data_IF_106830930023
#
_entry.id   IF_106830930023
#
_cell.length_a   1.000
_cell.length_b   1.000
_cell.length_c   1.000
_cell.angle_alpha   90.00
_cell.angle_beta   90.00
_cell.angle_gamma   90.00
#
_symmetry.space_group_name_H-M   'P 1'
#
loop_
_entity.id
_entity.type
_entity.pdbx_description
1 polymer ?
#
# COMPACT_ATOMS: atom_id res chain seq x y z
N UNK A 1 14.60 -23.06 12.27
CA UNK A 1 14.40 -22.75 10.56
C UNK A 1 15.29 -23.38 9.53
N UNK A 2 15.06 -23.78 8.54
CA UNK A 2 15.94 -24.51 7.47
C UNK A 2 16.91 -23.76 7.23
N UNK A 3 17.96 -23.59 5.92
CA UNK A 3 18.79 -23.33 4.87
C UNK A 3 17.90 -22.43 4.40
N UNK A 4 17.15 -23.17 3.71
CA UNK A 4 16.23 -22.31 3.27
C UNK A 4 15.24 -21.19 3.55
N UNK A 5 14.33 -21.72 4.60
CA UNK A 5 14.22 -20.22 5.23
C UNK A 5 14.43 -18.87 5.93
N UNK A 6 16.09 -19.27 6.01
CA UNK A 6 16.85 -18.36 6.06
C UNK A 6 17.43 -17.28 5.10
N UNK A 7 17.59 -18.24 3.96
CA UNK A 7 17.95 -17.32 2.83
C UNK A 7 16.32 -16.69 2.58
N UNK A 8 15.38 -17.11 2.28
CA UNK A 8 14.29 -16.63 1.92
C UNK A 8 14.19 -15.21 2.71
N UNK A 9 14.25 -15.77 4.15
CA UNK A 9 14.11 -14.12 5.32
C UNK A 9 15.20 -13.03 4.79
N UNK A 10 16.34 -13.33 4.75
CA UNK A 10 17.62 -12.52 3.89
C UNK A 10 17.14 -11.69 2.51
N UNK A 11 16.61 -12.54 1.59
CA UNK A 11 16.28 -11.74 0.33
C UNK A 11 15.07 -10.83 0.53
N UNK A 12 13.88 -11.23 1.58
CA UNK A 12 13.09 -10.24 1.56
C UNK A 12 13.28 -9.56 2.82
N UNK A 13 14.53 -9.35 3.84
CA UNK A 13 14.57 -7.69 3.95
C UNK A 13 15.78 -7.02 3.56
N UNK A 14 16.24 -7.66 2.71
CA UNK A 14 17.42 -6.82 1.35
C UNK A 14 16.58 -6.18 0.55
N UNK A 15 15.02 -6.58 -0.10
CA UNK A 15 13.90 -6.23 -0.80
C UNK A 15 13.39 -5.11 -0.10
N UNK A 16 13.24 -4.86 1.12
CA UNK A 16 12.66 -3.68 2.01
C UNK A 16 14.02 -2.60 2.82
N UNK A 17 15.16 -3.02 2.01
CA UNK A 17 16.56 -2.30 2.88
C UNK A 17 16.82 -2.59 3.73
N UNK A 18 16.51 -3.95 4.79
CA UNK A 18 16.47 -3.73 6.21
C UNK A 18 17.56 -5.03 6.51
N UNK A 19 18.19 -5.37 5.18
CA UNK A 19 19.25 -6.65 5.74
C UNK A 19 20.33 -6.04 6.82
N UNK A 20 20.79 -4.69 6.66
CA UNK A 20 21.67 -4.01 7.65
C UNK A 20 21.56 -4.36 9.18
N UNK A 21 20.07 -4.57 9.74
CA UNK A 21 19.15 -4.52 10.31
C UNK A 21 18.97 -5.11 11.14
N UNK A 22 19.68 -6.80 10.39
CA UNK A 22 18.38 -8.03 10.40
C UNK A 22 19.13 -8.97 12.01
N UNK A 23 19.98 -8.16 12.69
CA UNK A 23 20.52 -8.60 14.17
C UNK A 23 20.01 -8.37 15.08
N UNK A 24 19.76 -6.65 14.69
CA UNK A 24 19.00 -5.91 16.09
C UNK A 24 17.80 -6.13 16.28
N UNK A 25 17.64 -6.02 17.62
CA UNK A 25 16.20 -6.33 17.67
C UNK A 25 15.12 -5.38 17.99
N UNK A 26 13.88 -5.77 17.26
CA UNK A 26 12.97 -5.20 16.74
C UNK A 26 12.19 -3.75 17.56
N UNK A 27 12.36 -3.60 19.17
CA UNK A 27 11.87 -2.47 19.72
C UNK A 27 13.09 -1.50 19.36
N UNK A 28 13.90 -1.62 18.68
CA UNK A 28 15.74 -0.59 18.79
C UNK A 28 15.69 -0.04 17.50
N UNK A 29 14.54 -0.50 16.29
CA UNK A 29 14.10 0.04 14.96
C UNK A 29 12.86 0.96 15.43
N UNK A 30 13.38 2.23 14.06
CA UNK A 30 12.08 3.35 14.52
C UNK A 30 11.33 2.14 13.27
N UNK A 31 9.85 3.40 13.77
CA UNK A 31 8.09 2.88 13.32
C UNK A 31 8.43 2.66 11.55
N UNK A 32 9.05 3.55 10.96
CA UNK A 32 9.54 3.31 9.89
C UNK A 32 10.27 1.82 9.26
N UNK A 33 11.34 1.84 10.22
CA UNK A 33 12.09 0.24 9.93
C UNK A 33 10.96 -0.90 10.66
N UNK A 34 10.60 -0.81 11.44
CA UNK A 34 9.58 -1.70 12.15
C UNK A 34 8.18 -2.24 10.86
N UNK A 35 8.09 -0.89 9.88
CA UNK A 35 6.83 -1.53 9.34
C UNK A 35 7.92 -1.94 7.71
N UNK A 36 8.56 -1.58 7.90
CA UNK A 36 9.46 -2.41 6.61
C UNK A 36 9.88 -4.13 6.78
N UNK A 37 10.19 -3.73 8.25
CA UNK A 37 10.20 -5.76 8.87
C UNK A 37 9.35 -6.65 8.84
N UNK A 38 7.46 -6.03 9.28
CA UNK A 38 6.72 -6.67 9.00
C UNK A 38 6.13 -6.98 7.85
N UNK A 39 6.69 -5.92 6.46
CA UNK A 39 6.35 -6.28 5.00
C UNK A 39 7.36 -7.39 4.32
N UNK A 40 8.63 -7.05 5.19
CA UNK A 40 9.70 -8.59 5.04
C UNK A 40 8.61 -9.71 5.91
N UNK A 41 8.46 -10.02 6.68
CA UNK A 41 7.95 -10.71 7.54
C UNK A 41 6.41 -11.88 6.29
N UNK A 42 5.59 -10.53 5.86
CA UNK A 42 4.38 -11.33 5.36
C UNK A 42 5.26 -11.69 3.64
N UNK A 43 6.19 -11.01 3.06
CA UNK A 43 7.11 -11.32 1.85
C UNK A 43 7.63 -12.39 1.53
N UNK A 44 7.93 -13.27 3.50
CA UNK A 44 8.70 -14.38 3.65
C UNK A 44 7.78 -15.64 3.69
N UNK A 45 6.23 -15.29 3.65
CA UNK A 45 5.19 -16.52 4.06
C UNK A 45 4.83 -16.77 2.05
N UNK A 46 5.51 -16.22 1.43
CA UNK A 46 5.35 -16.64 -0.21
C UNK A 46 3.87 -17.09 -0.59
N UNK A 47 3.05 -16.33 0.21
CA UNK A 47 1.61 -16.11 0.21
C UNK A 47 1.09 -15.75 -1.12
N UNK A 48 0.08 -16.48 -1.45
CA UNK A 48 -0.96 -16.34 -2.82
C UNK A 48 -1.82 -14.57 -2.98
N UNK A 49 -2.54 -14.45 -1.55
CA UNK A 49 -3.04 -13.23 -1.49
C UNK A 49 -2.27 -12.81 0.06
N UNK A 50 -1.97 -10.82 -0.08
CA UNK A 50 -1.26 -9.99 1.23
C UNK A 50 -2.58 -9.36 1.32
N UNK A 51 -2.56 -9.49 2.99
CA UNK A 51 -3.52 -8.28 3.17
C UNK A 51 -2.69 -7.25 3.92
N UNK A 52 -2.49 -5.86 3.80
CA UNK A 52 -1.40 -4.98 4.40
C UNK A 52 -2.55 -3.69 4.62
N UNK A 53 -2.00 -3.43 6.05
CA UNK A 53 -2.88 -2.23 6.56
C UNK A 53 -1.58 -0.90 6.57
N UNK A 54 -2.52 0.16 6.03
CA UNK A 54 -1.27 1.29 5.61
C UNK A 54 0.26 0.64 5.42
N UNK A 55 0.62 0.42 4.53
CA UNK A 55 1.85 -0.53 4.45
C UNK A 55 3.25 1.14 4.48
N UNK A 56 2.21 2.21 3.73
CA UNK A 56 3.09 3.41 3.58
C UNK A 56 3.49 4.23 4.80
N UNK A 57 2.56 4.16 5.58
CA UNK A 57 2.54 4.89 6.97
C UNK A 57 4.14 5.29 7.95
N UNK A 58 4.31 6.51 7.68
CA UNK A 58 5.67 6.63 8.44
C UNK A 58 7.06 6.18 8.00
N UNK A 59 7.00 6.19 6.50
CA UNK A 59 7.96 6.01 5.51
C UNK A 59 8.49 7.38 4.66
N UNK A 60 9.17 7.51 4.10
CA UNK A 60 10.39 8.66 3.51
C UNK A 60 9.93 8.44 2.28
N UNK A 61 9.50 8.99 1.32
CA UNK A 61 9.10 8.75 -0.29
C UNK A 61 9.96 8.12 -1.47
N UNK A 62 10.99 8.25 -0.72
CA UNK A 62 11.85 6.68 -1.48
C UNK A 62 11.68 5.40 -1.10
N UNK A 63 11.30 5.10 0.40
CA UNK A 63 11.02 3.99 1.06
C UNK A 63 9.83 3.35 0.39
N UNK A 64 8.57 4.36 0.05
CA UNK A 64 7.58 4.60 -0.50
C UNK A 64 7.09 4.31 -1.66
N UNK A 65 8.05 4.96 -3.21
CA UNK A 65 8.46 4.03 -4.21
C UNK A 65 9.11 2.76 -4.33
N UNK A 66 10.13 2.34 -3.28
CA UNK A 66 10.35 1.16 -2.88
C UNK A 66 9.48 0.17 -2.79
N UNK A 67 8.81 0.39 -2.02
CA UNK A 67 7.49 -0.72 -1.56
C UNK A 67 6.88 -0.49 -2.66
N UNK A 68 6.33 0.55 -3.06
CA UNK A 68 5.40 0.37 -4.15
C UNK A 68 5.77 -0.65 -5.99
N UNK A 69 7.24 -0.71 -5.76
CA UNK A 69 7.86 -1.34 -6.95
C UNK A 69 7.50 -2.50 -6.74
N UNK A 70 7.67 -3.05 -5.12
CA UNK A 70 7.67 -4.51 -5.06
C UNK A 70 6.47 -5.30 -4.85
N UNK A 71 5.21 -4.21 -4.48
CA UNK A 71 4.07 -4.53 -4.79
C UNK A 71 3.30 -4.86 -6.35
N UNK A 72 4.04 -4.23 -7.25
CA UNK A 72 3.80 -4.09 -8.44
C UNK A 72 4.66 -5.59 -8.99
N UNK A 73 6.32 -5.59 -8.43
CA UNK A 73 6.46 -7.12 -8.61
C UNK A 73 5.56 -8.45 -8.45
N UNK A 74 5.01 -8.12 -7.30
CA UNK A 74 4.46 -9.65 -6.23
C UNK A 74 2.77 -9.28 -7.58
N UNK A 75 2.46 -8.58 -7.77
CA UNK A 75 1.40 -8.44 -8.90
C UNK A 75 1.71 -9.27 -9.76
N UNK A 76 2.69 -8.94 -10.88
CA UNK A 76 3.30 -9.42 -11.89
C UNK A 76 3.64 -10.79 -11.81
N UNK A 77 3.50 -11.55 -10.48
CA UNK A 77 3.86 -12.52 -10.18
C UNK A 77 2.47 -13.80 -10.17
N UNK A 78 1.59 -12.70 -9.94
CA UNK A 78 0.38 -13.42 -10.04
C UNK A 78 -0.22 -12.96 -8.56
N UNK A 79 0.37 -12.56 -8.05
CA UNK A 79 -0.40 -12.36 -6.22
C UNK A 79 -1.38 -11.36 -5.80
N UNK A 80 -2.34 -11.63 -5.55
CA UNK A 80 -3.42 -10.57 -5.52
C UNK A 80 -2.79 -9.71 -3.85
N UNK A 81 -2.94 -8.46 -4.04
CA UNK A 81 -3.04 -7.58 -2.90
C UNK A 81 -3.76 -6.68 -2.97
N UNK A 82 -4.26 -6.97 -1.09
CA UNK A 82 -5.37 -6.03 -0.80
C UNK A 82 -4.63 -5.20 0.26
N UNK A 83 -4.66 -3.97 0.21
CA UNK A 83 -3.97 -2.66 0.69
C UNK A 83 -5.20 -1.90 1.24
N UNK A 84 -5.42 -1.84 2.81
CA UNK A 84 -6.27 -0.22 3.51
C UNK A 84 -5.29 0.80 3.18
N UNK A 85 -5.45 1.53 2.80
CA UNK A 85 -5.16 3.34 2.80
C UNK A 85 -5.80 4.54 2.44
N UNK A 86 -5.24 5.55 3.10
CA UNK A 86 -6.31 6.46 3.37
C UNK A 86 -6.26 8.22 2.97
N UNK A 87 -5.34 8.11 2.30
CA UNK A 87 -4.30 8.88 0.68
C UNK A 87 -5.10 8.10 -0.71
N UNK A 88 -6.23 8.80 -0.77
CA UNK A 88 -6.45 8.81 -2.43
C UNK A 88 -5.97 9.48 -3.18
N UNK A 89 -5.25 10.75 -2.94
CA UNK A 89 -4.96 10.76 -4.38
C UNK A 89 -3.69 10.29 -4.73
N UNK A 90 -2.90 9.55 -3.62
CA UNK A 90 -1.92 8.45 -4.15
C UNK A 90 -2.11 7.34 -4.44
N UNK A 91 -3.54 6.53 -3.95
CA UNK A 91 -4.28 5.11 -4.31
C UNK A 91 -4.39 5.48 -5.78
N UNK A 92 -5.14 6.33 -6.85
CA UNK A 92 -4.96 6.26 -7.82
C UNK A 92 -3.94 6.15 -8.96
N UNK A 93 -2.74 6.08 -8.30
CA UNK A 93 -1.48 5.90 -9.14
C UNK A 93 -1.15 4.44 -8.62
N UNK A 94 -1.23 3.58 -7.59
CA UNK A 94 -0.82 2.94 -7.22
C UNK A 94 -1.32 1.44 -7.13
N UNK A 95 -3.06 1.61 -7.41
CA UNK A 95 -3.91 0.45 -7.20
C UNK A 95 -4.60 0.44 -8.68
N UNK A 96 -5.17 -0.63 -9.20
CA UNK A 96 -6.04 -1.12 -10.37
C UNK A 96 -7.76 -1.04 -10.20
N UNK A 97 -7.79 -1.02 -9.04
CA UNK A 97 -8.91 -1.35 -8.23
C UNK A 97 -9.24 -0.72 -6.91
N UNK A 98 -10.22 -0.21 -6.87
CA UNK A 98 -10.57 0.36 -5.18
C UNK A 98 -12.06 -0.05 -4.89
N UNK A 99 -11.83 -0.18 -3.45
CA UNK A 99 -13.11 -0.37 -2.91
C UNK A 99 -13.10 0.88 -1.83
N UNK A 100 -14.08 1.95 -1.91
CA UNK A 100 -14.74 2.95 -1.20
C UNK A 100 -15.39 2.66 -0.22
N UNK A 101 -15.00 2.67 1.30
CA UNK A 101 -15.63 2.32 2.31
C UNK A 101 -16.31 3.54 2.95
N UNK A 102 -17.74 3.86 3.46
CA UNK A 102 -17.64 4.87 4.74
C UNK A 102 -19.04 4.02 5.31
N UNK A 103 -18.78 3.37 6.43
CA UNK A 103 -19.68 2.27 6.93
C UNK A 103 -20.36 1.34 6.28
N UNK A 104 -21.04 1.77 4.70
CA UNK A 104 -20.65 0.78 3.79
C UNK A 104 -20.34 0.61 2.50
N UNK A 105 -20.49 0.25 1.68
CA UNK A 105 -19.44 0.13 0.63
C UNK A 105 -20.15 1.18 -0.20
N UNK A 106 -19.77 2.22 -0.64
CA UNK A 106 -20.19 3.34 -1.56
C UNK A 106 -19.46 3.32 -3.03
N UNK A 107 -18.71 2.81 -3.32
CA UNK A 107 -18.26 2.65 -4.80
C UNK A 107 -17.07 0.99 -4.54
N UNK A 108 -17.21 0.24 -5.90
CA UNK A 108 -15.96 -0.57 -6.11
C UNK A 108 -15.86 -0.93 -7.21
N UNK A 109 -14.42 -1.04 -8.06
CA UNK A 109 -14.33 -0.66 -9.56
C UNK A 109 -13.15 -0.63 -9.73
N UNK A 110 -12.92 -0.77 -11.15
CA UNK A 110 -11.43 -0.30 -11.63
C UNK A 110 -11.35 1.42 -11.24
N UNK A 111 -10.14 1.71 -11.00
CA UNK A 111 -9.64 2.63 -10.06
C UNK A 111 -10.35 3.96 -10.78
N UNK A 112 -10.06 3.92 -11.90
CA UNK A 112 -10.57 5.25 -12.93
C UNK A 112 -11.88 5.55 -12.67
N UNK A 113 -12.81 4.20 -12.62
CA UNK A 113 -14.32 4.06 -12.75
C UNK A 113 -14.82 5.26 -11.51
N UNK A 114 -14.05 4.26 -10.33
CA UNK A 114 -14.20 4.61 -8.90
C UNK A 114 -14.04 6.30 -8.92
N UNK A 115 -13.31 7.19 -9.18
CA UNK A 115 -12.98 7.90 -8.65
C UNK A 115 -13.72 9.01 -9.59
N UNK A 116 -14.18 8.73 -11.08
CA UNK A 116 -15.11 9.27 -11.39
C UNK A 116 -16.59 9.24 -11.16
N UNK A 117 -17.16 8.59 -10.23
CA UNK A 117 -17.82 8.45 -9.51
C UNK A 117 -18.15 8.79 -8.79
N UNK A 118 -17.11 8.87 -7.79
CA UNK A 118 -16.69 10.08 -6.85
C UNK A 118 -16.70 11.14 -6.81
N UNK A 119 -16.22 11.74 -7.84
CA UNK A 119 -16.28 13.23 -8.93
C UNK A 119 -17.66 13.73 -8.77
N UNK A 120 -18.64 12.89 -9.41
CA UNK A 120 -20.07 12.98 -9.68
C UNK A 120 -20.60 13.31 -8.24
N UNK A 121 -20.70 12.20 -7.52
CA UNK A 121 -21.33 12.39 -6.15
C UNK A 121 -20.80 13.36 -5.46
N UNK A 122 -20.17 13.82 -5.27
CA UNK A 122 -19.98 15.75 -4.71
C UNK A 122 -20.54 16.67 -5.60
N UNK A 123 -20.57 16.27 -6.90
CA UNK A 123 -21.91 17.84 -7.33
C UNK A 123 -23.58 17.75 -6.58
N UNK A 124 -23.67 16.27 -5.99
CA UNK A 124 -25.08 16.23 -5.64
C UNK A 124 -25.53 16.08 -4.10
N UNK A 125 -24.67 16.03 -3.22
CA UNK A 125 -24.84 15.57 -1.90
C UNK A 125 -23.77 16.49 -1.06
N UNK A 126 -23.60 17.30 -0.30
CA UNK A 126 -22.32 18.34 0.26
C UNK A 126 -22.11 17.97 1.43
N UNK A 127 -21.72 16.80 1.31
CA UNK A 127 -20.82 16.35 2.52
C UNK A 127 -20.28 14.79 2.38
N UNK A 128 -18.88 14.51 1.65
CA UNK A 128 -17.78 14.12 1.77
C UNK A 128 -16.73 14.65 1.01
N UNK A 129 -16.01 14.88 2.31
CA UNK A 129 -14.87 16.12 2.92
C UNK A 129 -13.55 15.33 2.24
N UNK A 130 -13.91 13.71 2.11
CA UNK A 130 -12.47 13.37 1.57
C UNK A 130 -12.50 13.32 0.07
N UNK A 131 -13.97 13.22 -0.76
CA UNK A 131 -13.83 13.61 -2.20
C UNK A 131 -13.84 14.82 -2.90
N UNK A 132 -13.95 16.29 -1.88
CA UNK A 132 -13.59 17.51 -2.29
C UNK A 132 -11.95 17.68 -2.56
N UNK A 133 -11.01 16.97 -1.57
CA UNK A 133 -9.42 16.53 -1.54
C UNK A 133 -9.13 16.05 -3.29
N UNK A 134 -9.78 14.73 -3.48
CA UNK A 134 -9.41 14.09 -4.99
C UNK A 134 -9.95 15.49 -5.97
N UNK A 135 -11.43 16.14 -5.93
CA UNK A 135 -11.34 16.78 -7.08
C UNK A 135 -10.66 17.86 -7.03
N UNK A 136 -9.55 18.68 -6.30
CA UNK A 136 -8.74 19.62 -5.97
C UNK A 136 -7.45 19.05 -6.33
N UNK A 137 -7.09 17.88 -6.12
CA UNK A 137 -5.65 17.52 -6.31
C UNK A 137 -5.71 16.41 -8.15
N UNK A 138 -7.02 16.58 -8.79
CA UNK A 138 -7.41 16.63 -10.22
C UNK A 138 -7.39 18.10 -10.64
N UNK A 139 -7.66 18.84 -10.14
CA UNK A 139 -7.52 20.55 -10.95
C UNK A 139 -6.22 20.79 -10.94
N UNK A 140 -5.60 20.35 -9.47
CA UNK A 140 -3.77 21.21 -9.76
C UNK A 140 -3.47 20.61 -10.91
N UNK A 141 -3.04 19.65 -11.56
CA UNK A 141 -2.92 18.56 -12.84
C UNK A 141 -2.83 18.74 -14.07
N UNK A 142 -4.57 19.94 -14.22
CA UNK A 142 -4.60 20.24 -15.99
C UNK A 142 -4.51 21.61 -15.62
#
# INVERSE_FOLDING_TARGET
PTKHDRDVARDCLEKVKMLPYANRQISNLSGGQQQRVFLARALAQESDLYFMDEPFAGVDAATESAIIELLHELKEKGKTLLVVHHDLPTARNYFDMLLLLNMRVVAFGPTEEVFTYGLLQNTSSGRLTILSEVADAVRQKT
#
